data_IF_542528299120
#
_entry.id   IF_542528299120
#
_cell.length_a   1.000
_cell.length_b   1.000
_cell.length_c   1.000
_cell.angle_alpha   90.00
_cell.angle_beta   90.00
_cell.angle_gamma   90.00
#
_symmetry.space_group_name_H-M   'P 1'
#
loop_
_entity.id
_entity.type
_entity.pdbx_description
1 polymer ?
#
# COMPACT_ATOMS: atom_id res chain seq x y z
N UNK A 1 -13.94 26.92 -8.58
CA UNK A 1 -13.78 26.58 -8.81
C UNK A 1 -13.56 25.77 -10.27
N UNK A 2 -13.38 25.52 -10.28
CA UNK A 2 -12.85 25.49 -11.13
C UNK A 2 -12.06 24.77 -11.10
N UNK A 3 -11.05 24.74 -10.12
CA UNK A 3 -9.92 23.65 -9.88
C UNK A 3 -10.25 22.26 -8.91
N UNK A 4 -10.82 22.19 -8.75
CA UNK A 4 -11.47 20.88 -8.07
C UNK A 4 -11.64 19.92 -8.95
N UNK A 5 -11.14 19.77 -10.31
CA UNK A 5 -10.93 18.97 -11.35
C UNK A 5 -9.17 18.83 -11.63
N UNK A 6 -8.31 19.96 -10.87
CA UNK A 6 -7.07 19.58 -11.83
C UNK A 6 -6.29 18.21 -11.11
N UNK A 7 -5.66 17.58 -12.45
CA UNK A 7 -5.09 16.41 -11.88
C UNK A 7 -3.79 16.60 -10.94
N UNK A 8 -3.54 15.51 -10.00
CA UNK A 8 -3.14 15.59 -9.14
C UNK A 8 -1.57 14.41 -9.49
N UNK A 9 -0.37 15.05 -9.20
CA UNK A 9 1.28 14.12 -10.02
C UNK A 9 1.14 13.10 -8.97
N UNK A 10 1.33 11.82 -9.13
CA UNK A 10 1.38 11.14 -8.21
C UNK A 10 2.30 10.39 -8.63
N UNK A 11 2.69 9.29 -7.85
CA UNK A 11 4.06 8.08 -8.22
C UNK A 11 3.81 6.74 -8.29
N UNK A 12 4.13 6.01 -9.07
CA UNK A 12 3.44 4.95 -9.47
C UNK A 12 4.76 3.57 -9.52
N UNK A 13 4.95 2.73 -9.21
CA UNK A 13 5.90 1.98 -9.08
C UNK A 13 5.53 0.87 -9.42
N UNK A 14 6.12 -0.49 -10.14
CA UNK A 14 5.58 -1.77 -9.87
C UNK A 14 6.70 -2.29 -9.18
N UNK A 15 6.23 -3.64 -8.58
CA UNK A 15 6.66 -4.38 -7.69
C UNK A 15 7.11 -5.75 -8.83
N UNK A 16 8.48 -6.04 -8.51
CA UNK A 16 8.68 -7.19 -9.46
C UNK A 16 9.96 -8.34 -8.48
N UNK A 17 8.97 -9.41 -8.18
CA UNK A 17 10.11 -9.97 -7.07
C UNK A 17 10.51 -9.50 -5.80
N UNK A 18 9.63 -8.95 -5.31
CA UNK A 18 9.85 -8.71 -3.73
C UNK A 18 10.47 -6.97 -4.23
N UNK A 19 11.04 -6.45 -5.20
CA UNK A 19 11.62 -5.50 -5.35
C UNK A 19 10.66 -4.02 -6.32
N UNK A 20 10.61 -2.95 -5.11
CA UNK A 20 9.66 -1.59 -6.65
C UNK A 20 11.27 -1.74 -6.90
N UNK A 21 10.37 -1.05 -8.73
CA UNK A 21 11.27 -0.23 -9.22
C UNK A 21 11.30 1.07 -9.45
N UNK A 22 11.94 1.49 -10.04
CA UNK A 22 12.07 3.14 -9.83
C UNK A 22 10.54 4.19 -10.06
N UNK A 23 10.21 4.70 -9.58
CA UNK A 23 8.60 5.27 -10.09
C UNK A 23 8.73 6.06 -10.96
N UNK A 24 7.49 6.04 -11.93
CA UNK A 24 7.48 7.17 -12.78
C UNK A 24 6.27 8.28 -12.33
N UNK A 25 5.71 9.28 -12.76
CA UNK A 25 4.70 10.20 -12.47
C UNK A 25 4.09 9.97 -13.05
N UNK A 26 2.78 10.05 -12.88
CA UNK A 26 1.38 9.42 -13.33
C UNK A 26 0.48 11.11 -12.96
N UNK A 27 -0.60 11.52 -13.97
CA UNK A 27 -1.41 12.26 -13.13
C UNK A 27 -3.00 11.52 -13.32
N UNK A 28 -3.53 11.92 -12.24
CA UNK A 28 -4.52 11.79 -11.70
C UNK A 28 -5.46 12.09 -11.62
N UNK A 29 -7.09 12.32 -11.66
CA UNK A 29 -7.94 13.09 -11.25
C UNK A 29 -7.98 13.11 -9.71
N UNK A 30 -8.10 13.67 -8.83
CA UNK A 30 -8.22 13.75 -7.15
C UNK A 30 -9.57 13.56 -7.16
N UNK A 31 -10.45 13.40 -8.00
CA UNK A 31 -11.84 12.78 -7.80
C UNK A 31 -12.31 10.91 -7.70
N UNK A 32 -10.96 10.49 -7.94
CA UNK A 32 -10.88 9.21 -7.71
C UNK A 32 -10.47 8.84 -6.64
N UNK A 33 -9.67 9.90 -5.78
CA UNK A 33 -9.10 9.37 -4.22
C UNK A 33 -10.28 9.66 -3.07
N UNK A 34 -10.12 8.64 -2.43
CA UNK A 34 -11.11 9.65 -0.80
C UNK A 34 -10.22 10.68 -0.49
N UNK A 35 -11.19 11.39 0.39
CA UNK A 35 -11.11 12.94 0.34
C UNK A 35 -10.14 13.01 1.33
N UNK A 36 -9.52 12.12 2.50
CA UNK A 36 -8.72 11.92 3.61
C UNK A 36 -7.76 11.51 2.85
N UNK A 37 -7.09 11.08 1.74
CA UNK A 37 -5.84 11.05 1.33
C UNK A 37 -5.10 11.94 1.45
N UNK A 38 -3.76 12.00 1.98
CA UNK A 38 -2.78 13.14 2.35
C UNK A 38 -1.37 12.69 1.15
N UNK A 39 -1.21 11.35 1.32
CA UNK A 39 0.08 11.26 0.89
C UNK A 39 -0.08 9.57 0.09
N UNK A 40 -0.57 9.56 -0.54
CA UNK A 40 -1.01 8.40 -1.84
C UNK A 40 0.01 8.22 -2.84
N UNK A 41 0.55 7.02 -3.21
CA UNK A 41 1.46 6.60 -4.40
C UNK A 41 0.40 5.00 -4.43
N UNK A 42 1.00 4.64 -6.28
CA UNK A 42 0.19 3.40 -6.35
C UNK A 42 1.71 2.36 -6.39
N UNK A 43 0.97 0.92 -6.42
CA UNK A 43 1.78 -0.05 -6.69
C UNK A 43 0.93 -1.10 -7.33
N UNK A 44 1.55 -1.41 -8.65
CA UNK A 44 1.23 -2.36 -10.22
C UNK A 44 2.15 -3.52 -10.03
N UNK A 45 0.83 -4.23 -10.04
CA UNK A 45 1.70 -5.91 -10.37
C UNK A 45 1.10 -6.33 -11.46
N UNK A 46 1.39 -7.42 -12.02
CA UNK A 46 0.96 -7.86 -13.55
C UNK A 46 -0.64 -7.98 -13.36
N UNK A 47 -1.41 -8.00 -12.06
CA UNK A 47 -2.92 -8.23 -11.73
C UNK A 47 -3.60 -6.88 -11.29
N UNK A 48 -2.83 -6.07 -10.83
CA UNK A 48 -3.82 -5.22 -9.99
C UNK A 48 -3.00 -3.72 -9.63
N UNK A 49 -3.60 -2.74 -9.58
CA UNK A 49 -3.06 -1.52 -9.36
C UNK A 49 -3.57 -1.01 -7.71
N UNK A 50 -2.55 -1.38 -6.98
CA UNK A 50 -2.81 -1.16 -5.49
C UNK A 50 -2.72 0.58 -4.60
N UNK A 51 -3.70 1.40 -4.40
CA UNK A 51 -3.45 2.92 -3.74
C UNK A 51 -3.06 2.39 -2.53
N UNK A 52 -1.78 3.27 -2.25
CA UNK A 52 -1.37 3.38 -1.12
C UNK A 52 -1.09 4.70 -0.24
N UNK A 53 -1.78 4.47 1.48
CA UNK A 53 -1.22 5.79 1.49
C UNK A 53 -0.07 5.87 2.51
N UNK A 54 0.43 6.70 2.21
CA UNK A 54 1.90 6.57 3.40
C UNK A 54 1.53 7.08 4.68
N UNK A 55 0.33 7.97 4.79
CA UNK A 55 0.40 8.49 6.05
C UNK A 55 -0.37 7.97 6.87
N UNK A 56 0.36 7.28 8.03
CA UNK A 56 -0.61 6.48 9.26
C UNK A 56 -0.16 6.86 10.68
N UNK A 57 -0.91 6.78 11.13
CA UNK A 57 -0.67 6.87 12.80
C UNK A 57 -0.65 5.42 13.27
N UNK A 58 -1.63 4.67 13.14
CA UNK A 58 -1.79 3.20 13.58
C UNK A 58 -1.94 2.40 12.67
N UNK A 59 -1.54 0.88 13.11
CA UNK A 59 -1.71 -0.10 11.93
C UNK A 59 -2.56 -0.97 12.46
N UNK A 60 -3.63 -0.54 11.79
CA UNK A 60 -5.02 -1.22 12.06
C UNK A 60 -5.20 -2.29 11.11
N UNK A 61 -5.99 -3.48 11.47
CA UNK A 61 -6.02 -4.57 10.56
C UNK A 61 -6.44 -4.10 9.14
N UNK A 62 -5.77 -5.01 8.29
CA UNK A 62 -6.15 -4.78 6.80
C UNK A 62 -4.91 -5.10 6.21
N UNK A 63 -5.11 -4.42 4.59
CA UNK A 63 -3.78 -5.17 3.61
C UNK A 63 -2.39 -3.35 4.21
N UNK A 64 -1.58 -4.35 4.04
CA UNK A 64 -0.18 -3.29 4.18
C UNK A 64 0.87 -3.65 2.82
N UNK A 65 1.53 -2.26 2.85
CA UNK A 65 2.48 -2.58 2.10
C UNK A 65 3.62 -2.95 3.21
N UNK A 66 4.66 -3.76 2.94
CA UNK A 66 5.23 -4.06 3.89
C UNK A 66 6.93 -4.91 3.31
N UNK A 67 7.59 -4.38 3.91
CA UNK A 67 8.94 -4.79 3.79
C UNK A 67 9.76 -5.71 5.15
N UNK A 68 9.86 -6.96 4.31
CA UNK A 68 10.56 -7.96 4.97
C UNK A 68 11.66 -8.67 4.93
N UNK A 69 12.88 -8.27 5.54
CA UNK A 69 14.06 -8.95 5.43
C UNK A 69 14.70 -8.35 3.83
N UNK A 70 14.21 -7.06 3.37
CA UNK A 70 14.50 -6.44 1.91
C UNK A 70 13.72 -6.35 0.98
N UNK A 71 12.29 -7.20 1.60
CA UNK A 71 11.72 -7.72 0.13
C UNK A 71 10.33 -7.21 0.41
N UNK A 72 9.94 -6.64 -0.17
CA UNK A 72 8.35 -5.67 -0.45
C UNK A 72 7.48 -6.61 -0.82
N UNK A 73 6.35 -6.69 -0.01
CA UNK A 73 5.07 -7.43 -0.63
C UNK A 73 3.80 -7.13 -0.14
N UNK A 74 2.55 -7.64 -0.31
CA UNK A 74 1.36 -6.80 0.26
C UNK A 74 0.55 -7.94 0.88
N UNK A 75 0.43 -7.67 2.32
CA UNK A 75 -0.24 -8.34 2.95
C UNK A 75 -0.82 -7.99 3.84
N UNK A 76 -1.68 -9.36 4.44
CA UNK A 76 -3.39 -8.69 5.93
C UNK A 76 -2.09 -8.22 7.40
N UNK A 77 -2.18 -7.52 7.71
CA UNK A 77 -2.01 -7.78 9.56
C UNK A 77 -3.00 -7.81 9.86
N UNK A 78 -2.88 -7.61 11.08
CA UNK A 78 -4.01 -7.66 12.43
C UNK A 78 -2.96 -7.64 13.83
N UNK A 79 -3.48 -6.71 14.52
CA UNK A 79 -3.02 -6.32 15.38
C UNK A 79 -3.32 -7.34 17.05
N UNK A 80 -2.35 -7.64 17.39
CA UNK A 80 -2.04 -8.30 18.42
C UNK A 80 -2.04 -7.78 19.85
N UNK A 81 -2.47 -8.15 20.92
CA UNK A 81 -1.66 -7.60 21.95
C UNK A 81 -0.07 -7.25 22.15
N UNK A 82 0.05 -6.03 22.80
CA UNK A 82 1.42 -5.84 23.27
C UNK A 82 2.18 -5.57 21.95
N UNK A 83 2.01 -4.99 21.12
CA UNK A 83 2.75 -4.52 20.15
C UNK A 83 2.68 -5.33 19.08
N UNK A 84 2.45 -6.88 19.09
CA UNK A 84 1.97 -7.91 18.27
C UNK A 84 1.32 -7.61 17.01
N UNK A 85 2.07 -8.41 15.48
CA UNK A 85 1.07 -8.43 14.72
C UNK A 85 1.09 -10.04 14.34
N UNK A 86 -0.13 -9.92 13.68
CA UNK A 86 0.04 -11.23 12.96
C UNK A 86 0.59 -11.42 11.52
N UNK A 87 0.60 -11.25 10.71
CA UNK A 87 1.15 -11.33 9.05
C UNK A 87 1.01 -12.52 8.47
N UNK A 88 -0.41 -12.13 7.43
CA UNK A 88 -0.71 -13.46 6.76
C UNK A 88 -0.67 -13.31 5.09
N UNK A 89 0.12 -14.27 4.68
CA UNK A 89 0.04 -14.78 3.38
C UNK A 89 0.28 -15.66 2.73
N UNK A 90 -1.00 -15.94 2.24
CA UNK A 90 -1.55 -16.68 1.67
C UNK A 90 -1.38 -18.23 2.19
N UNK A 91 -0.87 -19.21 2.11
CA UNK A 91 -0.85 -20.50 3.09
C UNK A 91 0.27 -20.40 4.34
N UNK A 92 1.10 -19.12 4.33
CA UNK A 92 2.05 -19.65 5.83
C UNK A 92 1.11 -17.89 6.07
N UNK A 93 1.12 -18.04 7.75
CA UNK A 93 1.43 -16.92 9.01
C UNK A 93 2.56 -16.87 9.40
N UNK A 94 2.49 -15.95 10.40
CA UNK A 94 3.64 -15.74 11.41
C UNK A 94 3.53 -14.81 12.19
N UNK A 95 3.81 -14.16 13.54
CA UNK A 95 3.43 -13.41 14.07
C UNK A 95 4.82 -12.83 14.45
N UNK A 96 4.88 -11.57 14.85
CA UNK A 96 6.06 -10.69 14.94
C UNK A 96 5.54 -9.03 15.67
N UNK A 97 6.75 -8.67 16.59
CA UNK A 97 6.85 -7.26 16.66
C UNK A 97 6.37 -6.29 15.94
N UNK A 98 6.08 -5.04 16.03
CA UNK A 98 5.50 -4.51 14.83
C UNK A 98 6.87 -3.76 14.45
N UNK A 99 7.71 -3.84 15.10
CA UNK A 99 9.07 -3.29 14.80
C UNK A 99 10.23 -4.39 13.95
N UNK A 100 9.58 -5.40 14.02
CA UNK A 100 10.75 -5.96 13.42
C UNK A 100 10.14 -6.50 11.64
N UNK A 101 9.16 -5.08 11.33
CA UNK A 101 8.73 -5.30 10.16
C UNK A 101 8.75 -3.85 9.35
N UNK A 102 9.16 -3.83 8.45
CA UNK A 102 9.37 -2.36 7.57
C UNK A 102 7.89 -2.22 7.31
N UNK A 103 6.65 -0.91 7.60
CA UNK A 103 5.46 -0.70 7.30
C UNK A 103 5.84 0.63 6.12
N UNK A 104 5.48 0.38 4.59
CA UNK A 104 5.30 1.14 3.79
C UNK A 104 4.60 2.39 3.74
N UNK A 105 2.84 1.29 3.93
CA UNK A 105 1.89 2.10 3.89
C UNK A 105 0.60 1.48 4.06
N UNK A 106 -0.32 2.20 4.13
CA UNK A 106 -2.17 1.23 3.96
C UNK A 106 -2.21 1.09 2.31
N UNK A 107 -2.83 0.03 2.06
CA UNK A 107 -3.32 -0.21 1.46
C UNK A 107 -5.11 0.56 1.34
N UNK A 108 -5.46 1.23 0.10
CA UNK A 108 -6.68 1.92 1.00
C UNK A 108 -7.52 1.66 -0.67
N UNK A 109 -6.97 1.21 -1.40
CA UNK A 109 -7.88 0.93 -2.79
C UNK A 109 -7.15 -0.28 -3.39
N UNK A 110 -7.83 -0.71 -4.54
CA UNK A 110 -7.09 -1.83 -5.67
C UNK A 110 -8.12 -1.67 -6.70
N UNK A 111 -7.22 -2.10 -7.90
CA UNK A 111 -8.11 -1.95 -8.91
C UNK A 111 -7.40 -3.52 -9.51
N UNK A 112 -8.63 -4.40 -9.63
CA UNK A 112 -7.97 -5.63 -10.59
C UNK A 112 -8.24 -5.83 -11.90
N UNK A 113 -7.75 -6.06 -12.98
CA UNK A 113 -7.89 -6.44 -14.35
C UNK A 113 -8.47 -7.52 -14.09
N UNK A 114 -9.25 -7.87 -14.81
CA UNK A 114 -10.38 -9.09 -15.18
C UNK A 114 -10.82 -9.57 -16.98
N UNK A 115 -9.38 -9.88 -16.91
CA UNK A 115 -9.53 -10.71 -18.65
C UNK A 115 -10.29 -11.82 -19.32
#
# INVERSE_FOLDING_TARGET
SLNASQPSQLELTTIKNGKLENPIEVSLSSDLLPDHVSDAFFIKNDQSVFVVERAFNVINDGKWVVEIDGLVSIRELYRLPGGRLRVESGPSSFECQADDIKILGKVIGITEFIE
#
